data_IF_441515532400
#
_entry.id   IF_441515532400
#
_cell.length_a   1.000
_cell.length_b   1.000
_cell.length_c   1.000
_cell.angle_alpha   90.00
_cell.angle_beta   90.00
_cell.angle_gamma   90.00
#
_symmetry.space_group_name_H-M   'P 1'
#
loop_
_entity.id
_entity.type
_entity.pdbx_description
1 polymer ?
#
# COMPACT_ATOMS: atom_id res chain seq x y z
N UNK A 1 -6.95 -0.14 -23.07
CA UNK A 1 -7.28 0.25 -22.00
C UNK A 1 -6.53 1.60 -21.50
N UNK A 2 -7.10 2.86 -21.45
CA UNK A 2 -5.89 4.07 -21.66
C UNK A 2 -5.63 4.19 -20.28
N UNK A 3 -4.25 4.07 -19.83
CA UNK A 3 -3.68 4.29 -18.68
C UNK A 3 -4.04 5.80 -17.95
N UNK A 4 -5.17 6.25 -17.37
CA UNK A 4 -5.24 7.52 -16.68
C UNK A 4 -3.86 7.60 -15.83
N UNK A 5 -3.34 9.17 -15.98
CA UNK A 5 -2.65 9.33 -15.06
C UNK A 5 -2.91 10.17 -13.83
N UNK A 6 -2.42 9.57 -12.83
CA UNK A 6 -2.84 10.19 -11.03
C UNK A 6 -3.33 11.06 -10.80
N UNK A 7 -3.58 11.77 -9.94
CA UNK A 7 -3.89 13.38 -9.42
C UNK A 7 -2.22 13.80 -8.98
N UNK A 8 -1.27 13.99 -10.08
CA UNK A 8 0.07 14.44 -9.56
C UNK A 8 -0.46 15.76 -8.66
N UNK A 9 0.04 16.16 -7.26
CA UNK A 9 -0.04 17.09 -6.29
C UNK A 9 -1.44 17.50 -5.98
N UNK A 10 -1.99 17.49 -4.97
CA UNK A 10 -3.11 18.25 -4.45
C UNK A 10 -2.10 19.58 -3.90
N UNK A 11 -2.80 20.32 -4.69
CA UNK A 11 -2.32 21.67 -4.10
C UNK A 11 -2.26 22.21 -2.73
N UNK A 12 -1.17 22.31 -2.07
CA UNK A 12 -1.12 22.52 -0.43
C UNK A 12 -1.25 24.25 -0.09
N UNK A 13 -1.95 25.07 -1.36
CA UNK A 13 -2.89 26.10 -0.70
C UNK A 13 -4.44 25.99 -0.89
N UNK A 14 -5.07 25.46 -0.18
CA UNK A 14 -6.32 26.00 0.54
C UNK A 14 -6.53 26.90 1.26
N UNK A 15 -6.94 27.99 1.21
CA UNK A 15 -7.93 29.12 1.94
C UNK A 15 -8.12 28.61 3.39
N UNK A 16 -7.92 29.37 4.13
CA UNK A 16 -8.41 29.02 5.08
C UNK A 16 -10.18 28.56 5.59
N UNK A 17 -10.51 27.06 5.82
CA UNK A 17 -11.51 26.82 5.21
C UNK A 17 -12.71 27.65 6.50
N UNK A 18 -13.76 28.05 6.09
CA UNK A 18 -14.66 28.85 6.04
C UNK A 18 -15.10 28.03 7.82
N UNK A 19 -15.25 28.97 9.11
CA UNK A 19 -15.71 28.37 10.23
C UNK A 19 -16.73 27.65 10.01
N UNK A 20 -16.72 25.92 9.82
CA UNK A 20 -17.90 25.42 9.63
C UNK A 20 -17.82 25.24 11.33
N UNK A 21 -19.25 25.19 12.07
CA UNK A 21 -19.65 24.56 12.88
C UNK A 21 -19.66 23.14 12.92
N UNK A 22 -18.29 22.63 13.66
CA UNK A 22 -18.62 20.86 13.35
C UNK A 22 -19.54 20.32 14.16
N UNK A 23 -20.48 19.63 14.16
CA UNK A 23 -21.45 18.45 14.50
C UNK A 23 -21.18 16.54 14.69
N UNK A 24 -21.79 16.45 15.44
CA UNK A 24 -22.00 14.68 15.39
C UNK A 24 -22.90 14.16 13.99
N UNK A 25 -23.71 15.06 13.26
CA UNK A 25 -24.14 14.60 11.94
C UNK A 25 -23.32 14.32 11.20
N UNK A 26 -22.54 15.45 10.87
CA UNK A 26 -21.55 15.06 10.21
C UNK A 26 -20.54 13.91 10.42
N UNK A 27 -20.09 13.59 11.56
CA UNK A 27 -19.04 12.42 11.61
C UNK A 27 -20.16 11.25 11.24
N UNK A 28 -21.51 10.87 11.45
CA UNK A 28 -22.23 9.57 11.16
C UNK A 28 -22.25 9.89 9.91
N UNK A 29 -22.37 10.85 8.60
CA UNK A 29 -22.66 10.81 7.36
C UNK A 29 -21.03 10.60 6.33
N UNK A 30 -19.81 10.82 7.34
CA UNK A 30 -18.66 10.47 6.39
C UNK A 30 -18.63 8.74 6.15
N UNK A 31 -18.15 8.76 5.09
CA UNK A 31 -18.02 7.26 4.75
C UNK A 31 -16.91 7.07 3.47
N UNK A 32 -15.68 5.55 3.67
CA UNK A 32 -14.81 5.77 3.25
C UNK A 32 -15.32 6.05 1.85
N UNK A 33 -16.46 5.21 1.37
CA UNK A 33 -16.81 4.68 -0.21
C UNK A 33 -17.17 5.74 -0.70
N UNK A 34 -16.66 6.09 -2.36
CA UNK A 34 -17.12 7.10 -2.97
C UNK A 34 -16.81 6.09 -4.31
N UNK A 35 -18.24 6.34 -4.69
CA UNK A 35 -18.83 5.41 -6.13
C UNK A 35 -18.03 4.11 -6.10
N UNK A 36 -18.41 3.35 -5.22
CA UNK A 36 -18.29 1.85 -4.83
C UNK A 36 -16.72 1.81 -4.32
N UNK A 37 -15.89 2.36 -4.18
CA UNK A 37 -14.38 2.11 -3.32
C UNK A 37 -13.95 2.31 -2.28
N UNK A 38 -13.56 2.02 -1.79
CA UNK A 38 -13.15 2.29 0.05
C UNK A 38 -11.49 3.11 -0.32
N UNK A 39 -11.50 4.14 -0.74
CA UNK A 39 -10.90 5.30 -1.08
C UNK A 39 -9.09 4.98 -0.14
N UNK A 40 -9.60 5.32 1.66
CA UNK A 40 -8.34 4.95 2.34
C UNK A 40 -7.77 3.37 1.84
N UNK A 41 -8.55 2.36 2.07
CA UNK A 41 -7.34 0.93 1.43
C UNK A 41 -7.03 1.54 -0.02
N UNK A 42 -7.35 2.27 -0.74
CA UNK A 42 -6.58 2.54 -1.78
C UNK A 42 -5.32 3.23 -1.64
N UNK A 43 -5.70 4.47 -1.00
CA UNK A 43 -4.83 5.18 -0.46
C UNK A 43 -3.37 4.17 0.46
N UNK A 44 -4.25 3.49 1.15
CA UNK A 44 -3.20 2.45 2.27
C UNK A 44 -1.92 1.91 1.23
N UNK A 45 -2.57 1.48 0.26
CA UNK A 45 -2.00 0.61 -0.68
C UNK A 45 -1.04 1.18 -1.59
N UNK A 46 -1.37 2.43 -1.78
CA UNK A 46 -0.68 3.31 -2.54
C UNK A 46 0.93 3.34 -1.77
N UNK A 47 0.35 4.19 -0.48
CA UNK A 47 1.73 4.59 1.08
C UNK A 47 2.56 3.16 0.94
N UNK A 48 1.73 1.57 1.34
CA UNK A 48 2.91 0.61 1.22
C UNK A 48 3.60 0.48 -0.05
N UNK A 49 3.40 0.22 -1.15
CA UNK A 49 4.43 0.38 -2.50
C UNK A 49 5.24 1.48 -2.51
N UNK A 50 4.65 2.49 -2.29
CA UNK A 50 6.05 3.68 -1.93
C UNK A 50 7.04 3.25 -0.78
N UNK A 51 6.46 2.96 0.37
CA UNK A 51 7.31 2.93 1.32
C UNK A 51 8.01 1.22 1.34
N UNK A 52 7.21 0.75 0.37
CA UNK A 52 8.57 -0.57 0.07
C UNK A 52 9.68 -0.40 -1.04
N UNK A 53 9.06 0.61 -2.48
CA UNK A 53 10.24 1.15 -2.84
C UNK A 53 11.32 1.99 -2.65
N UNK A 54 10.49 2.81 -1.63
CA UNK A 54 11.95 3.04 -0.46
C UNK A 54 12.88 2.35 0.16
N UNK A 55 12.78 1.20 0.22
CA UNK A 55 14.04 -0.02 1.33
C UNK A 55 14.93 0.51 0.84
N UNK A 56 16.30 0.37 1.33
CA UNK A 56 17.64 0.43 0.85
C UNK A 56 17.81 -0.88 0.06
N UNK A 57 17.40 -1.77 0.43
CA UNK A 57 17.92 -3.48 -0.56
C UNK A 57 17.31 -3.00 -1.98
N UNK A 58 16.48 -2.84 -2.69
CA UNK A 58 15.66 -2.43 -3.60
C UNK A 58 16.04 -1.28 -4.31
N UNK A 59 15.68 0.25 -3.12
CA UNK A 59 15.86 1.27 -3.73
C UNK A 59 16.60 2.06 -4.94
N UNK A 60 18.12 1.93 -4.81
CA UNK A 60 19.20 2.11 -6.01
C UNK A 60 18.66 1.44 -7.39
N UNK A 61 18.41 0.13 -6.70
CA UNK A 61 18.59 -0.97 -8.38
C UNK A 61 17.49 -0.23 -9.21
N UNK A 62 16.00 -0.53 -8.35
CA UNK A 62 14.91 -0.71 -9.58
C UNK A 62 13.82 0.63 -9.14
N UNK A 63 14.60 1.56 -8.06
CA UNK A 63 13.43 2.86 -7.74
C UNK A 63 14.06 4.25 -7.85
N UNK A 64 15.57 4.48 -8.21
CA UNK A 64 16.28 5.49 -8.08
C UNK A 64 15.17 7.17 -7.97
N UNK A 65 14.70 7.06 -9.17
CA UNK A 65 13.91 8.26 -9.37
C UNK A 65 12.46 8.36 -8.31
N UNK A 66 12.29 7.10 -7.51
CA UNK A 66 11.22 7.42 -6.76
C UNK A 66 11.54 8.21 -5.75
N UNK A 67 10.41 8.99 -5.23
CA UNK A 67 10.64 9.61 -4.24
C UNK A 67 9.84 9.71 -2.64
N UNK A 68 9.96 9.20 -1.55
CA UNK A 68 9.78 9.09 -0.43
C UNK A 68 8.17 9.50 -0.50
N UNK A 69 7.05 8.72 -0.31
CA UNK A 69 5.50 9.33 -0.13
C UNK A 69 5.62 10.15 1.22
N UNK A 70 4.51 11.60 0.90
CA UNK A 70 4.63 12.38 2.08
C UNK A 70 4.01 12.09 3.49
N UNK A 71 3.61 10.21 3.46
CA UNK A 71 3.05 10.07 4.75
C UNK A 71 4.26 8.92 5.34
N UNK A 72 5.13 8.68 4.40
CA UNK A 72 6.17 7.62 5.01
C UNK A 72 6.81 8.34 5.79
N UNK A 73 6.81 9.26 6.39
CA UNK A 73 7.53 9.73 7.49
C UNK A 73 6.76 9.49 8.60
N UNK A 74 5.56 9.05 8.68
CA UNK A 74 4.71 8.71 9.55
C UNK A 74 4.04 7.45 9.66
N UNK A 75 5.04 6.19 9.19
CA UNK A 75 5.31 4.85 9.04
C UNK A 75 6.09 4.34 9.35
N UNK A 76 6.02 3.47 10.92
CA UNK A 76 7.16 3.01 11.31
C UNK A 76 7.27 1.81 11.31
N UNK A 77 8.90 1.51 11.05
CA UNK A 77 9.53 0.72 10.60
C UNK A 77 9.42 -0.73 11.06
N UNK A 78 9.03 -0.32 12.87
CA UNK A 78 8.93 -1.90 13.15
C UNK A 78 7.40 -2.34 13.25
N UNK A 79 6.44 -1.95 12.58
CA UNK A 79 5.35 -2.47 12.29
C UNK A 79 5.51 -3.60 11.27
N UNK A 80 6.21 -4.02 10.44
CA UNK A 80 6.31 -4.90 9.40
C UNK A 80 7.99 -4.88 8.66
N UNK A 81 8.39 -6.31 8.32
CA UNK A 81 9.84 -6.18 8.01
C UNK A 81 9.25 -5.84 6.21
N UNK A 82 9.16 -4.45 6.15
CA UNK A 82 9.18 -4.11 4.76
C UNK A 82 10.07 -4.25 3.89
N UNK A 83 11.52 -4.61 4.17
CA UNK A 83 12.85 -4.69 3.62
C UNK A 83 12.85 -6.25 3.22
N UNK A 84 12.75 -7.30 3.69
CA UNK A 84 12.46 -8.63 3.10
C UNK A 84 11.55 -8.57 2.40
N UNK A 85 10.03 -8.30 2.64
CA UNK A 85 8.89 -8.02 2.07
C UNK A 85 9.22 -7.13 0.34
N UNK A 86 9.89 -6.09 0.33
CA UNK A 86 10.20 -5.23 -0.61
C UNK A 86 11.17 -6.40 -1.79
N UNK A 87 12.00 -6.63 -1.28
CA UNK A 87 13.27 -8.00 -1.58
C UNK A 87 12.20 -9.03 -2.69
N UNK A 88 11.45 -9.47 -1.69
CA UNK A 88 10.12 -10.87 -2.02
C UNK A 88 9.29 -10.46 -3.39
N UNK A 89 8.82 -9.15 -2.97
CA UNK A 89 7.89 -8.16 -4.14
C UNK A 89 8.70 -8.26 -5.38
N UNK A 90 10.01 -8.23 -5.35
CA UNK A 90 11.21 -7.29 -6.55
C UNK A 90 11.08 -8.61 -7.26
N UNK A 91 11.46 -9.63 -6.47
CA UNK A 91 11.60 -10.99 -7.32
C UNK A 91 10.40 -11.63 -7.70
N UNK A 92 9.19 -11.67 -7.39
CA UNK A 92 7.92 -11.91 -8.11
C UNK A 92 8.18 -10.98 -9.37
N UNK A 93 8.37 -9.77 -9.27
CA UNK A 93 8.08 -9.25 -10.61
C UNK A 93 9.32 -9.31 -11.71
N UNK A 94 10.41 -10.05 -10.97
CA UNK A 94 11.40 -10.68 -11.81
C UNK A 94 10.95 -11.88 -12.62
N UNK A 95 10.57 -12.94 -11.36
CA UNK A 95 9.68 -13.67 -11.96
C UNK A 95 9.15 -14.23 -12.80
N UNK A 96 7.84 -13.15 -13.30
CA UNK A 96 7.48 -12.69 -13.74
C UNK A 96 7.50 -12.30 -14.82
N UNK A 97 8.70 -11.69 -14.91
CA UNK A 97 9.55 -11.15 -16.18
C UNK A 97 9.93 -12.12 -17.33
N UNK A 98 9.92 -11.90 -18.36
CA UNK A 98 11.23 -12.32 -19.50
C UNK A 98 11.93 -11.32 -19.69
N UNK A 99 13.05 -11.71 -19.37
CA UNK A 99 14.14 -10.89 -19.35
C UNK A 99 15.15 -11.10 -20.70
N UNK A 100 14.95 -11.88 -20.93
CA UNK A 100 16.09 -12.74 -22.67
C UNK A 100 17.40 -12.75 -22.19
N UNK A 101 17.94 -12.54 -20.59
CA UNK A 101 19.02 -12.90 -20.02
C UNK A 101 19.40 -13.98 -19.23
N UNK A 102 18.72 -14.61 -18.78
CA UNK A 102 18.32 -15.72 -17.52
C UNK A 102 18.33 -15.19 -15.99
N UNK A 103 18.27 -14.39 -15.89
CA UNK A 103 17.79 -13.72 -14.54
C UNK A 103 16.97 -13.84 -13.92
N UNK A 104 15.74 -14.63 -14.32
CA UNK A 104 14.63 -14.63 -13.66
C UNK A 104 14.98 -16.11 -13.39
N UNK A 105 15.97 -16.87 -14.09
CA UNK A 105 16.40 -18.63 -13.92
C UNK A 105 17.46 -18.46 -12.41
N UNK A 106 17.42 -17.34 -11.85
CA UNK A 106 18.22 -17.46 -10.45
C UNK A 106 17.52 -16.97 -9.45
N UNK A 107 16.34 -16.89 -9.63
CA UNK A 107 14.85 -16.88 -8.69
C UNK A 107 14.12 -18.23 -9.03
N UNK A 108 14.24 -18.58 -7.38
CA UNK A 108 13.49 -19.50 -7.15
C UNK A 108 11.43 -19.44 -6.68
N UNK A 109 11.22 -19.49 -8.08
CA UNK A 109 9.67 -18.78 -8.02
C UNK A 109 8.72 -19.81 -7.22
N UNK A 110 8.71 -20.78 -7.05
CA UNK A 110 7.96 -21.53 -5.68
C UNK A 110 8.60 -21.13 -4.48
N UNK A 111 9.46 -20.34 -4.26
CA UNK A 111 9.82 -20.14 -2.88
C UNK A 111 9.34 -18.79 -2.64
N UNK A 112 9.54 -18.26 -3.67
CA UNK A 112 8.54 -16.32 -3.70
C UNK A 112 7.67 -16.04 -3.41
N UNK A 113 6.77 -17.12 -4.08
CA UNK A 113 5.23 -17.02 -4.11
C UNK A 113 4.82 -17.97 -2.36
N UNK A 114 5.90 -18.68 -2.38
CA UNK A 114 5.46 -19.36 -0.83
C UNK A 114 5.66 -18.90 0.73
N UNK A 115 6.76 -17.50 0.60
CA UNK A 115 6.88 -16.95 1.29
C UNK A 115 6.38 -15.51 1.38
N UNK A 116 5.99 -15.28 -0.22
CA UNK A 116 4.50 -13.82 -0.24
C UNK A 116 3.51 -14.25 0.43
N UNK A 117 3.04 -15.51 -0.03
CA UNK A 117 1.67 -15.84 0.64
C UNK A 117 1.78 -16.03 2.37
N UNK A 118 2.72 -16.37 3.02
CA UNK A 118 2.86 -16.39 4.39
C UNK A 118 2.81 -15.28 4.98
N UNK A 119 2.72 -14.05 4.64
CA UNK A 119 3.07 -12.43 4.35
C UNK A 119 1.57 -12.16 4.96
N UNK A 120 0.91 -12.60 3.42
CA UNK A 120 -0.42 -11.96 3.20
C UNK A 120 -1.44 -12.70 4.11
N UNK A 121 -0.65 -13.79 4.70
CA UNK A 121 -1.82 -14.25 5.53
C UNK A 121 -1.67 -14.65 6.72
N UNK A 122 -0.30 -13.67 7.25
CA UNK A 122 -0.06 -13.21 8.51
C UNK A 122 -1.17 -12.60 9.34
N UNK A 123 -0.71 -12.17 10.53
CA UNK A 123 -1.52 -11.50 11.09
C UNK A 123 -0.91 -10.26 11.27
N UNK A 124 0.73 -9.93 10.84
CA UNK A 124 1.43 -9.02 10.96
C UNK A 124 0.79 -8.42 9.65
N UNK A 125 0.57 -8.82 8.33
CA UNK A 125 -0.21 -7.92 7.40
C UNK A 125 -1.42 -7.54 7.61
N UNK A 126 -2.20 -8.19 8.70
CA UNK A 126 -3.87 -7.16 8.70
C UNK A 126 -3.42 -6.17 9.79
N UNK A 127 -2.41 -6.21 10.59
CA UNK A 127 -2.23 -5.15 11.71
C UNK A 127 -1.15 -3.99 10.86
N UNK A 128 -0.77 -4.28 10.17
CA UNK A 128 0.46 -3.33 8.87
C UNK A 128 -0.95 -2.82 8.15
N UNK A 129 -1.85 -2.77 7.81
CA UNK A 129 -3.34 -2.99 6.86
C UNK A 129 -4.01 -2.32 7.45
N UNK A 130 -3.94 -2.34 9.27
CA UNK A 130 -5.24 -1.67 10.35
C UNK A 130 -4.08 -0.70 10.14
N UNK A 131 -3.20 -0.44 10.57
CA UNK A 131 -2.14 0.68 10.74
C UNK A 131 -2.16 1.88 9.97
N UNK A 132 -2.11 0.97 8.83
CA UNK A 132 -1.52 2.13 6.93
C UNK A 132 -3.09 2.61 7.03
N UNK A 133 -4.33 1.78 7.11
CA UNK A 133 -5.37 2.13 6.83
C UNK A 133 -5.94 3.57 7.72
N UNK A 134 -5.54 3.40 8.92
CA UNK A 134 -5.76 4.30 9.75
C UNK A 134 -5.22 5.97 10.03
N UNK A 135 -4.20 5.26 9.55
CA UNK A 135 -3.37 6.52 9.15
C UNK A 135 -3.70 7.42 8.10
N UNK A 136 -4.34 7.10 6.78
CA UNK A 136 -4.95 7.40 5.66
C UNK A 136 -5.91 8.37 5.65
N UNK A 137 -6.75 7.41 6.58
CA UNK A 137 -8.85 7.62 6.77
C UNK A 137 -8.56 9.13 7.14
N UNK A 138 -8.11 9.49 8.09
CA UNK A 138 -8.24 10.87 8.70
C UNK A 138 -8.51 12.14 7.35
N UNK A 139 -6.88 11.77 6.77
CA UNK A 139 -6.65 12.76 5.34
C UNK A 139 -7.77 12.33 4.02
N UNK A 140 -7.96 11.41 4.01
CA UNK A 140 -9.32 10.89 2.97
C UNK A 140 -10.51 11.27 3.04
N UNK A 141 -11.02 10.62 4.13
CA UNK A 141 -12.57 10.69 4.49
C UNK A 141 -12.55 12.49 4.73
N UNK A 142 -14.48 12.85 3.83
CA UNK A 142 -14.54 13.79 4.01
C UNK A 142 -16.24 13.29 4.36
N UNK A 143 -16.54 14.43 4.80
CA UNK A 143 -18.34 14.57 4.81
C UNK A 143 -18.45 15.46 3.29
N UNK A 144 -19.58 14.51 2.24
CA UNK A 144 -19.81 14.68 1.00
C UNK A 144 -20.39 16.15 0.97
N UNK A 145 -21.18 16.35 1.80
CA UNK A 145 -21.89 17.50 2.07
C UNK A 145 -20.86 19.02 2.06
N UNK A 146 -20.56 19.08 3.34
CA UNK A 146 -20.07 19.56 3.76
C UNK A 146 -18.10 20.37 3.33
N UNK A 147 -17.67 19.30 2.73
CA UNK A 147 -16.33 18.86 2.36
C UNK A 147 -15.51 18.71 3.62
N UNK A 148 -15.93 18.93 4.92
CA UNK A 148 -15.06 18.98 6.19
C UNK A 148 -14.14 17.41 5.96
N UNK A 149 -12.96 17.67 6.06
CA UNK A 149 -12.31 16.11 6.11
C UNK A 149 -12.97 15.87 7.78
N UNK A 150 -12.25 14.43 7.76
CA UNK A 150 -11.66 13.85 9.25
C UNK A 150 -11.07 14.37 10.31
N UNK A 151 -9.92 14.66 9.36
CA UNK A 151 -9.13 15.35 10.52
C UNK A 151 -9.37 16.54 11.68
N UNK A 152 -10.64 17.20 10.75
CA UNK A 152 -10.85 18.83 11.27
C UNK A 152 -11.33 17.89 12.74
N UNK A 153 -11.84 17.01 12.70
CA UNK A 153 -12.15 16.40 14.47
C UNK A 153 -11.10 15.88 15.10
N UNK A 154 -10.30 15.49 14.60
CA UNK A 154 -8.70 14.97 15.13
C UNK A 154 -8.31 16.29 15.83
N UNK A 155 -7.90 17.24 15.03
CA UNK A 155 -7.37 18.28 15.95
C UNK A 155 -7.97 19.23 17.34
N UNK A 156 -9.21 19.24 16.83
CA UNK A 156 -10.30 19.31 18.65
C UNK A 156 -10.29 18.37 19.34
N UNK A 157 -10.86 18.74 20.80
CA UNK A 157 -11.02 17.23 21.70
C UNK A 157 -11.82 16.56 21.18
N UNK A 158 -10.68 15.40 20.81
CA UNK A 158 -11.04 14.08 20.24
C UNK A 158 -11.77 13.15 21.04
N UNK A 159 -11.46 13.28 22.14
CA UNK A 159 -12.66 12.78 23.56
C UNK A 159 -13.77 13.00 23.58
N UNK A 160 -14.15 14.47 22.95
CA UNK A 160 -15.27 14.69 23.39
C UNK A 160 -16.09 14.59 22.20
N UNK A 161 -15.45 14.27 20.74
CA UNK A 161 -16.23 13.73 19.68
C UNK A 161 -16.06 12.53 19.99
N UNK A 162 -15.36 11.95 20.70
CA UNK A 162 -15.94 10.50 20.22
C UNK A 162 -16.71 9.98 21.16
N UNK A 163 -16.93 10.57 22.50
CA UNK A 163 -17.74 10.76 23.69
C UNK A 163 -19.39 10.89 22.64
N UNK A 164 -19.79 12.02 22.09
CA UNK A 164 -20.98 12.23 21.40
C UNK A 164 -20.81 11.48 20.35
N UNK A 165 -20.01 11.14 19.71
CA UNK A 165 -20.47 9.90 18.68
C UNK A 165 -21.09 8.81 19.41
N UNK A 166 -20.27 7.92 20.64
CA UNK A 166 -20.58 6.54 21.11
C UNK A 166 -22.22 7.15 21.59
N UNK A 167 -22.45 8.03 21.75
CA UNK A 167 -23.98 8.26 22.98
C UNK A 167 -24.89 8.23 21.97
N UNK A 168 -24.32 9.17 20.70
CA UNK A 168 -25.60 9.01 19.35
C UNK A 168 -25.48 7.63 18.94
N UNK A 169 -25.06 6.91 18.56
CA UNK A 169 -24.49 5.19 17.93
C UNK A 169 -25.25 4.18 19.04
N UNK A 170 -25.09 4.42 20.11
CA UNK A 170 -25.52 3.70 21.54
C UNK A 170 -26.85 4.13 21.61
N UNK A 171 -27.97 4.83 20.69
CA UNK A 171 -29.09 5.36 21.43
C UNK A 171 -30.23 4.44 20.69
N UNK A 172 -31.23 4.08 21.35
CA UNK A 172 -32.13 3.17 21.16
C UNK A 172 -32.91 3.58 19.80
N UNK A 173 -32.85 4.40 19.32
CA UNK A 173 -33.07 5.34 17.93
C UNK A 173 -32.80 5.08 16.62
N UNK A 174 -31.29 5.30 17.26
CA UNK A 174 -29.87 4.68 15.85
C UNK A 174 -30.06 3.60 15.99
N UNK A 175 -30.44 2.51 16.87
CA UNK A 175 -29.99 0.91 16.87
C UNK A 175 -31.35 0.47 15.94
N UNK A 176 -32.22 1.02 16.11
CA UNK A 176 -33.70 0.58 15.70
C UNK A 176 -33.36 0.99 14.15
N UNK A 177 -33.30 2.52 13.95
CA UNK A 177 -33.08 2.96 12.48
C UNK A 177 -32.30 1.81 11.53
N UNK A 178 -30.95 1.81 12.26
CA UNK A 178 -30.13 0.88 11.75
C UNK A 178 -30.32 -1.00 11.37
N UNK A 179 -31.28 -1.55 12.75
CA UNK A 179 -31.58 -2.84 12.46
C UNK A 179 -32.52 -2.90 11.74
N UNK A 180 -33.73 -1.81 11.11
CA UNK A 180 -35.35 -1.61 11.15
C UNK A 180 -35.12 -1.08 9.34
N UNK A 181 -34.12 -0.33 8.99
CA UNK A 181 -34.29 0.29 7.39
C UNK A 181 -34.48 -0.80 6.47
N UNK A 182 -34.58 -1.91 6.54
CA UNK A 182 -34.59 -2.66 5.58
C UNK A 182 -33.13 -3.41 5.00
N UNK A 183 -32.27 -3.35 6.08
CA UNK A 183 -30.77 -3.41 5.45
C UNK A 183 -30.65 -5.17 6.00
N UNK A 184 -29.92 -5.35 5.51
CA UNK A 184 -29.13 -7.04 5.63
C UNK A 184 -28.30 -6.80 6.73
N UNK A 185 -28.12 -8.16 7.22
CA UNK A 185 -27.92 -8.58 8.97
C UNK A 185 -26.40 -7.77 8.26
N UNK A 186 -25.57 -7.88 7.28
CA UNK A 186 -24.04 -7.65 7.59
C UNK A 186 -24.26 -6.44 7.08
N UNK A 187 -25.07 -5.61 6.04
CA UNK A 187 -24.83 -4.06 6.14
C UNK A 187 -25.12 -2.99 7.31
N UNK A 188 -26.27 -4.09 8.16
CA UNK A 188 -26.09 -3.33 9.95
C UNK A 188 -24.41 -3.71 10.10
N UNK A 189 -23.51 -4.31 10.49
CA UNK A 189 -22.64 -5.11 11.00
C UNK A 189 -21.83 -3.70 10.30
N UNK A 190 -21.13 -3.91 8.82
CA UNK A 190 -20.65 -3.27 8.07
C UNK A 190 -20.70 -1.54 8.95
N UNK A 191 -22.37 -1.24 8.72
CA UNK A 191 -22.49 0.29 9.54
C UNK A 191 -22.02 0.25 10.53
N UNK A 192 -22.24 -0.29 11.67
CA UNK A 192 -21.41 -0.85 12.74
C UNK A 192 -20.07 -0.66 13.15
N UNK A 193 -19.34 -1.48 12.39
CA UNK A 193 -18.28 -1.35 12.17
C UNK A 193 -17.51 0.12 11.66
N UNK A 194 -18.16 0.65 11.06
CA UNK A 194 -17.25 1.74 10.48
C UNK A 194 -17.48 2.90 11.68
N UNK A 195 -18.75 3.10 12.19
CA UNK A 195 -18.80 3.64 13.59
C UNK A 195 -17.67 3.40 14.66
N UNK A 196 -17.88 2.22 14.71
CA UNK A 196 -16.80 1.38 15.37
C UNK A 196 -15.19 2.41 15.24
N UNK A 197 -14.85 2.19 14.00
CA UNK A 197 -13.75 2.80 13.22
C UNK A 197 -13.65 4.05 13.87
N UNK A 198 -14.62 5.08 13.58
CA UNK A 198 -14.77 6.80 13.51
C UNK A 198 -14.74 6.72 15.35
N UNK A 199 -14.76 5.75 15.79
CA UNK A 199 -14.94 6.25 17.59
C UNK A 199 -13.16 6.01 17.70
N UNK A 200 -12.97 4.29 17.12
CA UNK A 200 -11.33 4.20 17.59
C UNK A 200 -10.59 5.07 17.07
N UNK A 201 -10.28 6.16 15.71
CA UNK A 201 -9.76 6.87 15.56
C UNK A 201 -9.34 8.60 16.68
N UNK A 202 -10.78 8.38 16.84
CA UNK A 202 -10.87 9.63 17.99
C UNK A 202 -10.50 9.27 19.25
N UNK A 203 -10.80 8.16 19.73
CA UNK A 203 -10.73 7.75 21.16
C UNK A 203 -10.32 6.36 21.62
N UNK A 204 -9.37 5.19 21.04
CA UNK A 204 -9.45 3.90 21.20
C UNK A 204 -10.37 3.61 22.26
N UNK A 205 -10.03 3.82 23.87
CA UNK A 205 -10.81 3.04 24.73
C UNK A 205 -12.56 3.44 24.21
N UNK A 206 -12.95 4.38 24.38
CA UNK A 206 -14.66 4.46 23.51
C UNK A 206 -14.62 3.28 22.80
N UNK A 207 -14.00 2.84 21.79
CA UNK A 207 -14.82 2.11 20.68
C UNK A 207 -14.77 1.01 21.95
N UNK A 208 -14.12 0.69 22.47
CA UNK A 208 -13.93 -1.02 23.58
C UNK A 208 -15.51 -1.08 23.92
N UNK A 209 -15.81 0.80 24.68
CA UNK A 209 -16.75 0.33 25.66
C UNK A 209 -18.47 0.42 24.61
N UNK A 210 -18.12 1.70 23.33
CA UNK A 210 -19.24 1.56 22.48
C UNK A 210 -19.39 0.13 22.08
N UNK A 211 -18.79 -0.68 21.82
CA UNK A 211 -19.00 -1.97 21.15
C UNK A 211 -19.54 -3.14 21.93
N UNK A 212 -19.02 -2.90 23.71
CA UNK A 212 -19.73 -3.81 24.50
C UNK A 212 -21.36 -3.69 24.79
N UNK A 213 -21.31 -2.08 24.42
CA UNK A 213 -23.01 -2.04 24.56
C UNK A 213 -23.43 -2.39 23.26
N UNK A 214 -23.29 -1.81 22.57
CA UNK A 214 -23.54 -2.22 21.14
C UNK A 214 -24.23 -4.22 20.71
N UNK A 215 -23.22 -4.67 20.84
CA UNK A 215 -23.00 -5.91 21.13
C UNK A 215 -24.43 -6.80 22.45
N UNK A 216 -25.13 -6.05 22.74
CA UNK A 216 -25.87 -6.58 23.94
C UNK A 216 -27.47 -6.08 22.94
N UNK A 217 -27.33 -4.93 22.28
CA UNK A 217 -28.63 -4.93 21.38
C UNK A 217 -28.61 -5.42 19.96
N UNK A 218 -27.54 -5.55 19.18
CA UNK A 218 -27.10 -6.22 18.19
C UNK A 218 -27.03 -7.87 18.27
N UNK A 219 -27.49 -8.92 17.90
CA UNK A 219 -26.76 -10.03 18.01
C UNK A 219 -26.16 -10.58 17.20
N UNK A 220 -24.73 -11.04 17.11
CA UNK A 220 -24.01 -11.79 16.28
C UNK A 220 -22.88 -10.22 15.33
N UNK A 221 -22.83 -9.34 16.61
CA UNK A 221 -22.01 -8.31 15.75
C UNK A 221 -20.62 -8.51 16.45
N UNK A 222 -19.81 -8.59 14.99
CA UNK A 222 -18.07 -9.12 15.84
C UNK A 222 -17.61 -7.57 15.33
N UNK A 223 -16.42 -7.26 16.00
CA UNK A 223 -15.33 -6.38 16.19
C UNK A 223 -14.17 -6.26 14.81
N UNK A 224 -14.95 -6.10 13.72
CA UNK A 224 -14.04 -6.20 12.56
C UNK A 224 -12.74 -5.14 12.45
N UNK A 225 -12.52 -4.16 13.55
CA UNK A 225 -11.56 -3.57 13.77
C UNK A 225 -9.76 -4.37 13.23
N UNK A 226 -10.05 -5.35 13.94
CA UNK A 226 -8.49 -6.22 14.03
C UNK A 226 -8.62 -7.36 13.20
N UNK A 227 -10.01 -7.87 12.61
CA UNK A 227 -10.28 -9.25 11.60
C UNK A 227 -10.12 -8.71 10.67
N UNK A 228 -11.05 -7.46 9.87
CA UNK A 228 -10.69 -7.07 8.83
C UNK A 228 -9.50 -7.03 8.07
N UNK A 229 -9.37 -7.42 6.74
CA UNK A 229 -7.80 -7.34 5.46
C UNK A 229 -8.39 -6.01 5.18
N UNK A 230 -7.77 -5.04 5.64
CA UNK A 230 -7.79 -3.24 5.49
C UNK A 230 -7.43 -3.06 4.04
N UNK A 231 -5.93 -3.93 3.87
CA UNK A 231 -5.69 -3.75 2.34
C UNK A 231 -5.67 -4.59 1.36
N UNK A 232 -6.87 -5.25 1.81
CA UNK A 232 -7.82 -6.15 0.70
C UNK A 232 -7.08 -7.46 0.29
N UNK A 233 -7.29 -7.38 -1.00
CA UNK A 233 -6.13 -8.90 -2.07
C UNK A 233 -4.43 -8.53 -1.77
N UNK A 234 -3.90 -9.78 -1.90
CA UNK A 234 -2.67 -9.50 -2.16
C UNK A 234 -1.97 -8.09 -3.38
N UNK A 235 -1.03 -7.92 -3.07
CA UNK A 235 -0.17 -6.67 -3.73
C UNK A 235 0.11 -7.19 -4.92
N UNK A 236 -0.28 -6.48 -5.96
CA UNK A 236 -0.38 -6.53 -7.63
C UNK A 236 0.89 -6.50 -7.92
N UNK A 237 1.92 -7.26 -8.57
CA UNK A 237 3.52 -7.12 -8.72
C UNK A 237 3.42 -6.21 -10.05
N UNK A 238 2.43 -5.99 -10.88
CA UNK A 238 2.71 -5.33 -12.00
C UNK A 238 2.67 -3.95 -11.76
N UNK A 239 2.12 -3.06 -10.38
CA UNK A 239 2.80 -2.33 -10.15
C UNK A 239 4.16 -1.80 -10.12
N UNK A 240 5.07 -2.75 -10.50
CA UNK A 240 6.53 -2.72 -10.21
C UNK A 240 7.18 -2.77 -11.92
N UNK A 241 5.93 -3.47 -12.65
CA UNK A 241 6.83 -3.87 -14.15
C UNK A 241 7.75 -3.08 -14.76
N UNK A 242 6.94 -2.31 -15.00
CA UNK A 242 8.06 -0.97 -15.98
C UNK A 242 9.45 -0.70 -15.47
N UNK A 243 9.98 -0.40 -14.08
CA UNK A 243 10.71 -0.26 -13.41
C UNK A 243 12.23 -1.53 -13.32
N UNK A 244 11.06 -2.32 -12.79
CA UNK A 244 12.02 -3.88 -12.73
C UNK A 244 12.62 -4.10 -14.37
N UNK A 245 11.73 -4.30 -15.43
CA UNK A 245 11.90 -4.46 -16.57
C UNK A 245 13.06 -3.81 -16.97
N UNK A 246 13.04 -2.35 -17.01
CA UNK A 246 14.13 -1.30 -17.19
C UNK A 246 15.17 -1.52 -16.40
N UNK A 247 15.98 -1.94 -15.37
CA UNK A 247 16.74 -2.38 -14.48
C UNK A 247 17.04 -3.99 -15.45
N UNK A 248 16.68 -4.62 -15.47
CA UNK A 248 16.85 -5.70 -16.31
C UNK A 248 17.31 -5.83 -17.97
N UNK A 249 17.28 -4.29 -18.26
CA UNK A 249 17.83 -4.35 -19.55
C UNK A 249 18.88 -3.48 -19.56
N UNK A 250 19.11 -2.78 -18.32
CA UNK A 250 20.26 -1.53 -18.55
C UNK A 250 21.53 -2.64 -18.71
N UNK A 251 22.38 -1.32 -19.58
CA UNK A 251 23.74 -1.75 -20.15
C UNK A 251 24.60 -1.26 -19.43
N UNK A 252 25.76 -2.52 -18.57
CA UNK A 252 26.92 -2.20 -18.41
C UNK A 252 28.34 -2.33 -19.26
N UNK A 253 28.83 -1.19 -19.30
CA UNK A 253 30.16 -1.60 -20.12
C UNK A 253 31.45 -1.78 -19.43
N UNK A 254 32.27 -3.15 -19.72
CA UNK A 254 33.47 -3.33 -18.60
C UNK A 254 34.67 -2.49 -18.02
N UNK A 255 34.60 -1.72 -19.52
CA UNK A 255 35.79 -0.72 -19.35
C UNK A 255 35.42 1.05 -19.84
N UNK A 256 34.58 1.17 -18.75
CA UNK A 256 33.73 3.00 -19.02
C UNK A 256 33.19 3.31 -20.64
N UNK A 257 32.84 4.62 -20.70
CA UNK A 257 32.78 5.13 -21.83
C UNK A 257 33.09 4.55 -23.09
N UNK A 258 32.55 3.46 -23.80
CA UNK A 258 32.83 3.16 -25.09
C UNK A 258 32.57 4.19 -26.28
N UNK A 259 33.33 4.71 -26.69
CA UNK A 259 33.27 5.74 -27.91
C UNK A 259 32.10 5.48 -28.88
N UNK A 260 31.16 5.89 -29.15
CA UNK A 260 30.08 5.68 -30.35
C UNK A 260 30.30 5.27 -31.64
N UNK A 261 31.47 5.75 -31.86
CA UNK A 261 32.32 5.29 -32.76
C UNK A 261 33.18 4.31 -33.37
N UNK A 262 33.17 3.42 -32.20
CA UNK A 262 34.02 2.21 -32.99
C UNK A 262 33.88 1.19 -33.32
N UNK A 263 34.27 0.33 -34.45
CA UNK A 263 33.93 -0.65 -35.26
C UNK A 263 34.13 -2.14 -34.67
N UNK A 264 34.62 -1.87 -33.85
CA UNK A 264 35.66 -3.35 -32.98
C UNK A 264 34.17 -4.08 -32.09
N UNK A 265 33.78 -5.41 -32.40
CA UNK A 265 33.22 -6.08 -31.01
C UNK A 265 33.58 -5.50 -29.56
N UNK A 266 32.14 -5.17 -28.99
CA UNK A 266 31.68 -4.73 -27.61
C UNK A 266 31.61 -5.83 -26.85
N UNK A 267 32.13 -5.82 -25.45
CA UNK A 267 31.58 -6.67 -24.82
C UNK A 267 30.48 -5.61 -24.00
N UNK A 268 29.10 -6.50 -23.33
CA UNK A 268 27.95 -5.45 -22.87
C UNK A 268 27.82 -6.90 -21.67
N UNK A 269 26.94 -6.08 -20.81
CA UNK A 269 26.68 -7.30 -19.54
C UNK A 269 25.44 -6.53 -19.33
N UNK A 270 23.88 -6.93 -19.41
CA UNK A 270 22.67 -6.63 -18.78
C UNK A 270 22.61 -6.64 -17.67
N UNK A 271 21.78 -6.06 -17.31
CA UNK A 271 20.95 -6.11 -15.67
C UNK A 271 22.22 -6.59 -14.22
N UNK A 272 23.39 -6.02 -14.90
CA UNK A 272 24.39 -6.31 -13.61
C UNK A 272 23.93 -6.35 -12.18
N UNK A 273 23.76 -4.67 -11.39
CA UNK A 273 23.17 -4.36 -10.57
C UNK A 273 22.00 -5.11 -9.74
N UNK A 274 20.91 -5.82 -11.27
CA UNK A 274 20.21 -7.22 -10.82
C UNK A 274 20.60 -8.33 -10.06
N UNK A 275 21.43 -8.79 -11.24
CA UNK A 275 22.24 -9.72 -10.74
C UNK A 275 22.85 -9.81 -9.68
N UNK A 276 23.77 -8.36 -8.83
CA UNK A 276 24.35 -8.44 -7.71
C UNK A 276 22.84 -8.27 -6.70
N UNK A 277 21.89 -7.55 -6.99
CA UNK A 277 20.78 -7.74 -5.87
C UNK A 277 20.37 -8.70 -5.45
N UNK A 278 20.21 -10.13 -6.70
CA UNK A 278 19.94 -11.00 -6.33
C UNK A 278 21.07 -11.93 -5.40
N UNK A 279 22.36 -11.85 -5.46
CA UNK A 279 23.43 -12.44 -4.75
C UNK A 279 23.28 -11.81 -3.51
N UNK A 280 22.88 -10.64 -3.37
CA UNK A 280 23.36 -9.84 -1.87
C UNK A 280 22.17 -9.63 -0.88
N UNK A 281 20.82 -9.44 -1.92
CA UNK A 281 19.61 -9.80 -0.86
C UNK A 281 18.37 -10.84 -1.03
N UNK A 282 18.42 -11.23 -1.82
CA UNK A 282 17.16 -12.57 -2.28
C UNK A 282 18.00 -13.91 -2.13
N UNK A 283 19.55 -14.23 -2.21
CA UNK A 283 20.21 -15.23 -1.77
C UNK A 283 20.14 -15.76 -0.24
N UNK A 284 20.35 -14.44 0.44
CA UNK A 284 20.44 -14.76 1.77
C UNK A 284 19.08 -14.86 2.67
N UNK A 285 17.52 -14.92 2.03
CA UNK A 285 16.46 -15.11 2.15
C UNK A 285 15.97 -16.96 1.49
N UNK A 286 17.00 -17.33 1.02
CA UNK A 286 16.90 -18.79 0.43
C UNK A 286 16.26 -18.72 -1.05
N UNK A 287 16.47 -17.35 -1.69
CA UNK A 287 15.60 -17.21 -2.87
C UNK A 287 16.31 -17.76 -4.19
N UNK A 288 17.46 -18.42 -4.35
CA UNK A 288 18.61 -18.21 -4.92
C UNK A 288 18.61 -19.56 -5.61
N UNK A 289 18.29 -20.03 -7.04
CA UNK A 289 18.52 -21.39 -7.58
C UNK A 289 20.05 -21.98 -7.97
N UNK A 290 20.62 -21.33 -7.31
CA UNK A 290 22.08 -21.77 -7.43
C UNK A 290 22.61 -21.57 -9.07
N UNK A 291 21.65 -20.91 -9.79
CA UNK A 291 21.83 -20.68 -11.26
C UNK A 291 22.69 -19.33 -11.34
N UNK A 292 23.20 -18.76 -12.58
CA UNK A 292 23.82 -17.55 -13.01
C UNK A 292 23.27 -16.89 -14.24
N UNK A 293 23.13 -15.51 -14.38
CA UNK A 293 22.17 -15.15 -15.23
C UNK A 293 23.08 -15.34 -16.80
N UNK A 294 22.97 -15.89 -17.88
CA UNK A 294 23.85 -15.39 -18.95
C UNK A 294 23.58 -13.91 -19.42
N UNK A 295 23.87 -12.85 -19.08
CA UNK A 295 23.88 -11.53 -19.26
C UNK A 295 24.95 -10.88 -19.40
N UNK A 296 26.37 -11.95 -20.20
CA UNK A 296 27.14 -11.54 -21.57
C UNK A 296 26.47 -11.46 -22.60
N UNK A 297 27.15 -10.59 -23.49
CA UNK A 297 26.49 -10.63 -24.95
C UNK A 297 27.58 -9.59 -25.86
N UNK A 298 27.78 -9.82 -26.76
CA UNK A 298 29.77 -9.55 -27.73
C UNK A 298 28.29 -8.83 -28.66
N UNK A 299 28.62 -7.30 -28.89
CA UNK A 299 28.13 -6.30 -29.78
C UNK A 299 28.88 -5.91 -30.89
N UNK A 300 28.03 -6.57 -31.90
CA UNK A 300 29.23 -6.20 -33.43
C UNK A 300 27.99 -4.71 -33.64
N UNK A 301 29.12 -3.90 -34.55
CA UNK A 301 29.05 -2.65 -35.18
C UNK A 301 27.17 -2.12 -35.64
N UNK A 302 26.48 -3.55 -36.31
CA UNK A 302 25.70 -3.66 -36.53
C UNK A 302 24.42 -3.58 -35.79
N UNK A 303 24.50 -3.87 -34.69
CA UNK A 303 23.58 -4.22 -33.18
C UNK A 303 23.67 -2.91 -33.07
N UNK A 304 24.62 -1.96 -32.60
CA UNK A 304 24.84 -0.58 -32.38
C UNK A 304 23.61 0.13 -32.78
N UNK A 305 23.49 -0.10 -34.20
CA UNK A 305 22.37 0.64 -35.08
C UNK A 305 20.59 0.70 -34.80
N UNK A 306 20.69 -0.44 -34.02
CA UNK A 306 19.33 -0.33 -34.12
C UNK A 306 19.13 -0.67 -32.11
N UNK A 307 19.84 -0.02 -31.37
CA UNK A 307 19.97 0.07 -29.63
C UNK A 307 19.43 1.88 -29.72
#
# INVERSE_FOLDING_TARGET
>A
MAYQPCPQDVPLDEEPPRKFDLDVEILLRMTPEINGQDLPQLAARHLLVSVLKSQPSVHEVFFPKEKAHSCAASVDPDWFDFDSFSVLFVCQAIAELNDGHGIRDMIDVDRVYADLQEFYQSTQWKKLGFALYCLVFSRVVKDEMTMVPFSAFMDTDRQKWAAELETRVCSSQWIYHVTHSGSTDDEVKETVNLELLKIHLLHPPSATSCFHKLSKAIPGLSLNLVIKNYLGMPLDWRLLIAEVASALQEVTYPSGRIQRLTTKEVEVFYGVEVTEFVMTHARPLGLWTGNYAFNHRILNWTDRIHL
#
